data_IF_263948482726
#
_entry.id   IF_263948482726
#
_cell.length_a   1.000
_cell.length_b   1.000
_cell.length_c   1.000
_cell.angle_alpha   90.00
_cell.angle_beta   90.00
_cell.angle_gamma   90.00
#
_symmetry.space_group_name_H-M   'P 1'
#
loop_
_entity.id
_entity.type
_entity.pdbx_description
1 polymer ?
#
# COMPACT_ATOMS: atom_id res chain seq x y z
N UNK A 1 -36.16 -14.78 37.57
CA UNK A 1 -36.78 -15.93 37.21
C UNK A 1 -35.57 -16.27 35.82
N UNK A 2 -34.55 -17.03 36.41
CA UNK A 2 -33.94 -18.46 36.38
C UNK A 2 -34.22 -18.80 35.00
N UNK A 3 -33.28 -19.31 34.06
CA UNK A 3 -31.91 -19.92 34.44
C UNK A 3 -31.17 -20.42 32.73
N UNK A 4 -29.90 -20.28 32.97
CA UNK A 4 -28.92 -21.13 31.69
C UNK A 4 -29.52 -22.38 31.29
N UNK A 5 -29.57 -23.20 29.96
CA UNK A 5 -29.30 -24.36 29.70
C UNK A 5 -28.61 -24.61 28.77
N UNK A 6 -27.00 -25.17 28.75
CA UNK A 6 -26.51 -25.63 28.28
C UNK A 6 -26.48 -27.48 28.09
N UNK A 7 -26.49 -28.26 27.28
CA UNK A 7 -26.49 -29.69 26.82
C UNK A 7 -25.20 -30.09 26.41
N UNK A 8 -24.25 -30.81 27.29
CA UNK A 8 -23.34 -31.82 26.72
C UNK A 8 -23.66 -32.95 26.19
N UNK A 9 -23.54 -33.69 25.86
CA UNK A 9 -24.06 -35.27 25.58
C UNK A 9 -22.40 -35.97 25.65
N UNK A 10 -22.93 -36.98 26.79
CA UNK A 10 -21.26 -38.11 27.19
C UNK A 10 -21.25 -39.16 26.30
N UNK A 11 -19.63 -39.76 26.42
CA UNK A 11 -19.67 -40.58 25.89
C UNK A 11 -19.82 -42.14 27.40
N UNK A 12 -20.70 -42.58 26.55
CA UNK A 12 -20.79 -43.87 27.47
C UNK A 12 -22.21 -44.77 26.83
N UNK A 13 -22.17 -45.82 26.19
CA UNK A 13 -22.99 -47.00 25.75
C UNK A 13 -22.96 -46.97 24.57
N UNK A 14 -22.03 -48.17 24.39
CA UNK A 14 -21.98 -49.27 22.84
C UNK A 14 -20.38 -50.33 23.17
N UNK A 15 -20.66 -50.27 24.70
CA UNK A 15 -19.83 -51.88 24.71
C UNK A 15 -20.53 -53.08 25.34
N UNK A 16 -21.61 -53.55 24.49
CA UNK A 16 -22.54 -54.72 24.55
C UNK A 16 -22.80 -55.22 23.66
N UNK A 17 -22.00 -55.89 22.66
CA UNK A 17 -21.70 -56.97 21.43
C UNK A 17 -20.47 -57.58 20.65
N UNK A 18 -19.62 -57.77 21.78
CA UNK A 18 -18.58 -58.16 21.72
C UNK A 18 -19.04 -59.80 22.28
N UNK A 19 -19.07 -60.79 22.10
CA UNK A 19 -19.65 -61.73 22.84
C UNK A 19 -20.44 -62.56 21.73
N UNK A 20 -19.93 -63.95 21.57
CA UNK A 20 -20.87 -64.34 20.10
C UNK A 20 -19.96 -64.10 18.42
N UNK A 21 -18.98 -65.10 18.07
CA UNK A 21 -18.78 -65.33 16.59
C UNK A 21 -17.60 -65.54 16.69
N UNK A 22 -16.40 -66.49 17.71
CA UNK A 22 -14.66 -66.34 17.30
C UNK A 22 -15.18 -67.35 17.86
N UNK A 23 -15.79 -68.78 17.40
CA UNK A 23 -16.11 -70.02 17.62
C UNK A 23 -16.02 -71.43 16.45
N UNK A 24 -16.56 -70.71 15.35
CA UNK A 24 -16.71 -71.86 14.53
C UNK A 24 -16.01 -71.83 13.16
N UNK A 25 -14.91 -72.32 13.27
CA UNK A 25 -14.53 -72.82 12.10
C UNK A 25 -13.87 -72.53 11.05
N UNK A 26 -12.38 -72.27 10.82
CA UNK A 26 -11.41 -73.36 11.10
C UNK A 26 -12.20 -73.93 10.55
N UNK A 27 -11.91 -74.51 9.22
CA UNK A 27 -11.45 -75.55 8.41
C UNK A 27 -12.47 -75.86 6.86
N UNK A 28 -11.33 -74.69 5.91
CA UNK A 28 -11.76 -75.12 4.57
C UNK A 28 -10.62 -74.94 3.66
N UNK A 29 -9.51 -75.68 3.35
CA UNK A 29 -8.77 -75.14 2.15
C UNK A 29 -9.17 -75.64 0.67
N UNK A 30 -8.89 -74.29 -0.09
CA UNK A 30 -9.33 -74.53 -1.38
C UNK A 30 -8.50 -74.18 -2.65
N UNK A 31 -8.37 -74.75 -3.39
CA UNK A 31 -6.85 -74.60 -3.83
C UNK A 31 -6.76 -73.81 -5.01
N UNK A 32 -6.00 -73.30 -5.50
CA UNK A 32 -5.07 -72.23 -6.49
C UNK A 32 -5.75 -71.94 -7.75
N UNK A 33 -6.70 -70.97 -7.96
CA UNK A 33 -6.56 -70.73 -9.50
C UNK A 33 -5.78 -69.73 -9.85
N UNK A 34 -5.39 -69.79 -11.15
CA UNK A 34 -4.34 -69.01 -11.98
C UNK A 34 -5.18 -68.51 -12.49
N UNK A 35 -4.52 -67.40 -12.53
CA UNK A 35 -5.03 -65.42 -12.95
C UNK A 35 -5.34 -65.46 -14.13
N UNK A 36 -5.54 -65.00 -15.21
CA UNK A 36 -4.92 -64.97 -16.71
C UNK A 36 -4.33 -63.73 -16.75
N UNK A 37 -3.78 -63.17 -17.72
CA UNK A 37 -2.29 -62.02 -17.84
C UNK A 37 -3.72 -60.79 -18.98
N UNK A 38 -4.45 -59.90 -18.78
CA UNK A 38 -4.73 -59.16 -19.63
C UNK A 38 -3.70 -57.91 -19.80
N UNK A 39 -3.33 -57.33 -21.13
CA UNK A 39 -2.51 -56.60 -21.80
C UNK A 39 -3.00 -55.52 -21.50
N UNK A 40 -1.55 -54.07 -20.95
CA UNK A 40 -1.77 -53.24 -20.00
C UNK A 40 -2.45 -52.13 -20.95
N UNK A 41 -3.76 -51.38 -21.00
CA UNK A 41 -4.24 -50.55 -21.42
C UNK A 41 -4.25 -48.82 -21.03
N UNK A 42 -3.36 -48.88 -19.92
CA UNK A 42 -3.01 -47.72 -19.34
C UNK A 42 -1.91 -46.65 -19.92
N UNK A 43 -1.11 -46.77 -20.99
CA UNK A 43 -0.12 -46.46 -21.77
C UNK A 43 -1.19 -45.52 -23.14
N UNK A 44 -1.34 -46.22 -23.77
CA UNK A 44 -2.55 -45.46 -24.76
C UNK A 44 -3.44 -44.11 -24.29
N UNK A 45 -3.62 -44.64 -23.40
CA UNK A 45 -5.18 -43.37 -22.35
C UNK A 45 -4.23 -42.24 -22.29
N UNK A 46 -2.55 -42.39 -21.69
CA UNK A 46 -2.22 -41.22 -21.27
C UNK A 46 -1.33 -40.20 -22.45
N UNK A 47 -1.33 -41.03 -23.37
CA UNK A 47 -0.60 -40.51 -24.32
C UNK A 47 -2.22 -39.64 -25.27
N UNK A 48 -3.10 -40.15 -25.33
CA UNK A 48 -4.23 -39.67 -25.88
C UNK A 48 -4.35 -38.47 -24.81
N UNK A 49 -4.39 -37.99 -23.56
CA UNK A 49 -4.93 -37.23 -22.43
C UNK A 49 -3.95 -35.72 -23.06
N UNK A 50 -2.54 -36.45 -23.59
CA UNK A 50 -1.35 -34.92 -24.01
C UNK A 50 -1.71 -34.25 -24.65
N UNK A 51 -1.91 -35.10 -26.03
CA UNK A 51 -2.45 -34.24 -27.52
C UNK A 51 -3.42 -33.56 -26.92
N UNK A 52 -4.83 -34.12 -26.47
CA UNK A 52 -5.99 -33.18 -26.35
C UNK A 52 -6.00 -31.80 -25.22
N UNK A 53 -4.42 -31.97 -23.85
CA UNK A 53 -4.06 -30.72 -23.71
C UNK A 53 -3.60 -29.63 -24.33
N UNK A 54 -2.88 -30.45 -25.25
CA UNK A 54 -1.79 -29.71 -26.13
C UNK A 54 -2.52 -28.83 -27.29
N UNK A 55 -3.70 -29.52 -27.78
CA UNK A 55 -4.59 -28.84 -28.92
C UNK A 55 -5.49 -28.24 -28.15
N UNK A 56 -6.04 -28.07 -27.15
CA UNK A 56 -6.25 -27.09 -26.53
C UNK A 56 -5.72 -25.35 -26.01
N UNK A 57 -4.59 -26.19 -25.09
CA UNK A 57 -3.54 -24.63 -25.83
C UNK A 57 -3.23 -24.04 -26.66
N UNK A 58 -3.00 -24.80 -27.76
CA UNK A 58 -2.44 -24.09 -28.91
C UNK A 58 -4.00 -23.01 -29.39
N UNK A 59 -5.61 -23.94 -29.40
CA UNK A 59 -6.48 -23.12 -29.48
C UNK A 59 -6.96 -22.01 -29.23
N UNK A 60 -6.47 -22.07 -27.70
CA UNK A 60 -6.79 -21.00 -27.08
C UNK A 60 -5.88 -19.93 -26.90
N UNK A 61 -4.35 -19.84 -27.63
CA UNK A 61 -3.70 -18.99 -27.92
C UNK A 61 -3.73 -18.08 -29.16
N UNK A 62 -4.26 -18.88 -30.06
CA UNK A 62 -4.87 -18.46 -31.42
C UNK A 62 -6.23 -17.45 -31.38
N UNK A 63 -7.44 -18.04 -30.40
CA UNK A 63 -8.22 -17.01 -30.17
C UNK A 63 -8.02 -15.82 -29.76
N UNK A 64 -7.02 -15.86 -28.74
CA UNK A 64 -6.37 -14.30 -27.85
C UNK A 64 -5.99 -13.19 -28.96
N UNK A 65 -4.92 -14.10 -30.18
CA UNK A 65 -4.58 -13.23 -30.79
C UNK A 65 -5.17 -12.45 -32.12
N UNK A 66 -6.28 -13.56 -32.59
CA UNK A 66 -7.25 -12.95 -33.11
C UNK A 66 -8.20 -11.44 -32.80
N UNK A 67 -7.98 -11.60 -31.14
CA UNK A 67 -9.26 -10.79 -30.77
C UNK A 67 -8.45 -9.74 -30.12
N UNK A 68 -7.29 -9.28 -30.83
CA UNK A 68 -6.48 -8.06 -30.21
C UNK A 68 -6.45 -6.85 -30.95
N UNK A 69 -6.90 -7.05 -32.47
CA UNK A 69 -7.23 -5.99 -33.20
C UNK A 69 -8.88 -5.18 -32.84
N UNK A 70 -9.67 -5.97 -32.50
CA UNK A 70 -10.96 -6.16 -31.79
C UNK A 70 -10.98 -5.03 -30.58
N UNK A 71 -10.21 -6.10 -29.73
CA UNK A 71 -10.16 -4.93 -28.66
C UNK A 71 -9.43 -3.64 -28.39
N UNK A 72 -8.04 -3.25 -29.28
CA UNK A 72 -7.29 -2.02 -29.84
C UNK A 72 -8.74 -1.06 -30.74
N UNK A 73 -9.60 -1.82 -31.45
CA UNK A 73 -10.59 -0.54 -32.12
C UNK A 73 -11.44 -0.24 -31.09
N UNK A 74 -12.45 -1.10 -30.35
CA UNK A 74 -13.19 -1.13 -29.15
C UNK A 74 -12.69 -0.21 -28.26
N UNK A 75 -11.78 -0.50 -27.87
CA UNK A 75 -10.36 0.67 -26.65
C UNK A 75 -10.69 1.97 -27.19
N UNK A 76 -10.40 2.61 -28.67
CA UNK A 76 -10.15 3.50 -29.07
C UNK A 76 -11.75 4.40 -29.31
N UNK A 77 -12.82 3.20 -29.81
CA UNK A 77 -14.03 3.97 -29.78
C UNK A 77 -14.12 3.83 -27.67
N UNK A 78 -13.95 3.71 -27.19
CA UNK A 78 -14.40 3.55 -25.66
C UNK A 78 -13.42 5.12 -25.46
N UNK A 79 -12.08 5.07 -25.66
CA UNK A 79 -11.30 6.39 -25.39
C UNK A 79 -12.01 7.92 -26.05
N UNK A 80 -13.08 7.89 -26.86
CA UNK A 80 -13.43 8.97 -27.75
C UNK A 80 -14.86 8.74 -27.31
N UNK A 81 -14.83 8.17 -26.86
CA UNK A 81 -16.44 8.13 -26.10
C UNK A 81 -16.55 8.59 -24.68
N UNK A 82 -14.94 8.34 -24.16
CA UNK A 82 -14.88 8.86 -22.56
C UNK A 82 -14.73 10.11 -22.41
N UNK A 83 -14.11 10.54 -23.72
CA UNK A 83 -13.97 12.41 -23.12
C UNK A 83 -15.48 12.95 -23.38
N UNK A 84 -16.34 12.28 -23.95
CA UNK A 84 -18.01 12.80 -23.82
C UNK A 84 -18.24 12.53 -22.58
N UNK A 85 -18.34 10.89 -22.22
CA UNK A 85 -18.32 10.76 -20.89
C UNK A 85 -18.17 11.44 -19.84
N UNK A 86 -16.74 11.79 -19.44
CA UNK A 86 -16.48 12.73 -18.90
C UNK A 86 -17.20 14.39 -18.99
N UNK A 87 -17.52 14.73 -20.01
CA UNK A 87 -18.07 16.06 -20.61
C UNK A 87 -19.25 15.60 -19.79
N UNK A 88 -20.15 14.74 -19.90
CA UNK A 88 -21.43 14.45 -19.28
C UNK A 88 -21.06 14.08 -17.63
N UNK A 89 -20.59 13.83 -17.05
CA UNK A 89 -20.06 13.60 -15.93
C UNK A 89 -19.39 14.81 -15.43
N UNK A 90 -19.15 15.71 -15.47
CA UNK A 90 -18.76 16.85 -15.68
C UNK A 90 -19.76 18.03 -15.19
N UNK A 91 -20.79 17.60 -17.05
CA UNK A 91 -21.90 18.45 -16.85
C UNK A 91 -23.15 17.71 -15.69
N UNK A 92 -23.49 16.78 -14.90
CA UNK A 92 -24.22 16.14 -14.46
C UNK A 92 -23.29 15.87 -12.80
N UNK A 93 -22.51 15.67 -12.75
CA UNK A 93 -22.01 15.11 -11.42
C UNK A 93 -21.51 16.87 -10.40
N UNK A 94 -21.30 17.59 -11.29
CA UNK A 94 -20.68 19.15 -11.05
C UNK A 94 -21.80 19.81 -10.15
N UNK A 95 -22.99 19.67 -10.36
CA UNK A 95 -24.29 20.39 -10.14
C UNK A 95 -24.66 19.49 -9.42
N UNK A 96 -24.98 17.92 -9.56
CA UNK A 96 -25.19 16.99 -8.22
C UNK A 96 -24.79 17.18 -7.37
N UNK A 97 -23.50 17.53 -7.28
CA UNK A 97 -22.52 17.42 -5.86
C UNK A 97 -22.72 18.82 -5.11
N UNK A 98 -23.33 19.87 -5.93
CA UNK A 98 -23.08 21.29 -5.42
C UNK A 98 -24.87 21.07 -5.21
N UNK A 99 -25.52 20.58 -5.56
CA UNK A 99 -27.03 20.52 -5.05
C UNK A 99 -26.97 19.93 -3.81
N UNK A 100 -26.12 18.65 -3.93
CA UNK A 100 -26.01 18.06 -2.83
C UNK A 100 -25.07 18.34 -1.52
N UNK A 101 -23.97 18.93 -2.00
CA UNK A 101 -23.86 20.29 -0.89
C UNK A 101 -25.35 20.98 -0.04
N UNK A 102 -25.66 21.57 -1.15
CA UNK A 102 -26.64 22.49 -0.98
C UNK A 102 -27.70 22.07 0.21
N UNK A 103 -28.17 20.56 -0.21
CA UNK A 103 -29.41 19.34 0.54
C UNK A 103 -28.29 19.19 1.74
N UNK A 104 -27.12 19.05 1.57
CA UNK A 104 -26.38 18.58 3.01
C UNK A 104 -26.05 19.99 4.14
N UNK A 105 -26.16 21.33 3.20
CA UNK A 105 -25.99 22.48 4.22
C UNK A 105 -27.61 22.42 4.71
N UNK A 106 -28.31 22.37 4.22
CA UNK A 106 -30.20 22.27 4.16
C UNK A 106 -30.33 21.53 5.76
N UNK A 107 -29.76 20.35 5.18
CA UNK A 107 -29.68 18.76 6.41
C UNK A 107 -29.30 19.43 7.52
N UNK A 108 -28.06 20.11 8.04
CA UNK A 108 -28.01 20.93 9.03
C UNK A 108 -28.81 20.92 10.21
N UNK A 109 -30.34 21.62 9.55
CA UNK A 109 -31.52 21.93 10.28
C UNK A 109 -32.39 20.69 10.15
N UNK A 110 -32.45 19.15 9.47
CA UNK A 110 -32.95 18.47 9.31
C UNK A 110 -32.72 17.44 10.62
N UNK A 111 -33.99 17.01 11.26
CA UNK A 111 -33.83 16.26 12.49
C UNK A 111 -33.57 14.95 12.08
N UNK A 112 -32.49 14.15 12.08
CA UNK A 112 -32.10 12.62 11.65
C UNK A 112 -32.96 11.68 12.36
N UNK A 113 -33.97 12.02 12.00
CA UNK A 113 -35.17 11.05 12.58
C UNK A 113 -36.06 9.94 11.67
N UNK A 114 -35.77 10.42 10.33
CA UNK A 114 -35.80 9.22 9.07
C UNK A 114 -34.87 8.50 8.28
N UNK A 115 -34.81 7.59 8.43
CA UNK A 115 -33.34 6.75 8.54
C UNK A 115 -33.67 6.14 6.41
N UNK A 116 -34.47 6.53 5.84
CA UNK A 116 -34.69 6.20 4.66
C UNK A 116 -33.78 6.61 3.59
N UNK A 117 -33.37 8.23 4.22
CA UNK A 117 -32.06 8.79 3.31
C UNK A 117 -31.10 8.45 3.35
N UNK A 118 -30.37 7.75 4.84
CA UNK A 118 -29.10 7.38 5.57
C UNK A 118 -28.41 6.91 4.17
N UNK A 119 -28.63 5.60 3.66
CA UNK A 119 -28.00 4.75 2.68
C UNK A 119 -27.35 5.78 1.63
N UNK A 120 -28.74 7.02 0.82
CA UNK A 120 -28.17 7.68 -0.43
C UNK A 120 -27.02 8.94 0.40
N UNK A 121 -26.82 9.25 1.40
CA UNK A 121 -26.01 9.90 2.27
C UNK A 121 -24.29 9.17 2.06
N UNK A 122 -24.63 7.55 2.60
CA UNK A 122 -23.57 6.88 2.75
C UNK A 122 -22.83 6.88 1.41
N UNK A 123 -23.74 6.36 0.35
CA UNK A 123 -23.06 6.35 -1.20
C UNK A 123 -22.18 7.28 -1.95
N UNK A 124 -22.90 8.61 -1.68
CA UNK A 124 -22.34 9.99 -1.84
C UNK A 124 -21.17 10.21 -1.15
N UNK A 125 -21.21 9.76 0.20
CA UNK A 125 -19.52 9.88 0.82
C UNK A 125 -18.74 9.05 -0.01
N UNK A 126 -19.39 7.59 0.00
CA UNK A 126 -18.05 6.90 -0.64
C UNK A 126 -17.60 7.01 -2.10
N UNK A 127 -18.60 7.47 -3.34
CA UNK A 127 -18.79 7.69 -4.17
C UNK A 127 -17.64 8.97 -4.06
N UNK A 128 -17.92 9.90 -3.78
CA UNK A 128 -16.89 11.08 -3.73
C UNK A 128 -15.39 10.98 -2.89
N UNK A 129 -15.45 9.83 -1.73
CA UNK A 129 -14.27 9.31 -1.41
C UNK A 129 -12.96 8.41 -2.53
N UNK A 130 -13.42 7.49 -3.10
CA UNK A 130 -13.72 7.16 -4.29
C UNK A 130 -13.04 7.94 -5.32
N UNK A 131 -13.51 8.90 -6.17
CA UNK A 131 -13.33 10.10 -6.77
C UNK A 131 -11.86 10.57 -6.65
N UNK A 132 -11.78 11.10 -5.05
CA UNK A 132 -10.72 11.77 -4.58
C UNK A 132 -9.54 11.42 -4.76
N UNK A 133 -9.27 9.82 -4.39
CA UNK A 133 -8.42 8.89 -4.31
C UNK A 133 -7.84 8.41 -6.00
N UNK A 134 -9.11 8.84 -6.67
CA UNK A 134 -8.36 8.31 -8.01
C UNK A 134 -7.83 9.29 -9.55
N UNK A 135 -7.74 10.88 -8.67
CA UNK A 135 -7.54 11.83 -8.97
C UNK A 135 -6.06 11.42 -9.59
N UNK A 136 -5.18 11.35 -8.84
CA UNK A 136 -4.01 10.87 -9.11
C UNK A 136 -3.47 9.80 -10.34
N UNK A 137 -4.62 9.22 -10.20
CA UNK A 137 -4.26 7.72 -11.31
C UNK A 137 -5.16 8.20 -12.51
N UNK A 138 -6.24 9.26 -12.68
CA UNK A 138 -6.41 9.97 -14.14
C UNK A 138 -5.60 11.07 -14.44
N UNK A 139 -5.53 11.96 -13.96
CA UNK A 139 -4.14 13.10 -14.28
C UNK A 139 -2.87 13.10 -14.06
N UNK A 140 -1.92 12.91 -15.18
CA UNK A 140 -0.77 12.93 -14.62
C UNK A 140 0.12 14.08 -14.64
N UNK A 141 -0.64 15.16 -14.34
CA UNK A 141 -0.05 16.59 -13.59
C UNK A 141 -0.28 16.35 -12.16
N UNK A 142 -0.99 15.85 -11.68
CA UNK A 142 -1.17 15.59 -10.19
C UNK A 142 0.06 14.37 -9.38
N UNK A 143 0.22 13.59 -10.33
CA UNK A 143 1.02 12.59 -10.23
C UNK A 143 2.49 12.99 -9.51
N UNK A 144 2.67 13.94 -10.37
CA UNK A 144 4.55 14.34 -9.73
C UNK A 144 4.16 15.05 -8.81
N UNK A 145 2.85 15.66 -8.25
CA UNK A 145 3.07 16.53 -7.21
C UNK A 145 3.07 15.66 -6.09
N UNK A 146 1.56 14.83 -6.19
CA UNK A 146 1.88 13.24 -5.32
C UNK A 146 2.92 13.02 -5.20
N UNK A 147 3.91 12.70 -5.94
CA UNK A 147 5.23 12.24 -6.00
C UNK A 147 6.34 12.93 -4.88
N UNK A 148 6.03 13.91 -4.95
CA UNK A 148 6.49 15.25 -4.25
C UNK A 148 6.42 14.77 -2.82
N UNK A 149 5.03 14.74 -2.74
CA UNK A 149 4.64 15.09 -1.40
C UNK A 149 5.31 13.61 -0.80
N UNK A 150 4.81 12.84 -1.29
CA UNK A 150 5.38 10.80 -0.89
C UNK A 150 6.94 11.23 -0.40
N UNK A 151 7.50 12.02 -1.31
CA UNK A 151 9.01 11.90 -1.16
C UNK A 151 9.24 12.83 0.03
N UNK A 152 8.87 13.89 0.50
CA UNK A 152 8.41 14.92 1.62
C UNK A 152 8.56 14.10 2.81
N UNK A 153 7.12 13.51 3.06
CA UNK A 153 6.34 12.12 3.86
C UNK A 153 7.61 11.23 4.20
N UNK A 154 8.43 10.50 3.47
CA UNK A 154 9.83 9.51 3.67
C UNK A 154 10.72 10.25 4.33
N UNK A 155 11.08 11.74 3.92
CA UNK A 155 12.06 12.38 4.94
C UNK A 155 11.58 12.65 6.25
N UNK A 156 10.26 13.19 6.17
CA UNK A 156 9.70 13.54 7.43
C UNK A 156 9.90 11.96 8.76
N UNK A 157 9.56 10.82 7.53
CA UNK A 157 9.74 9.84 8.32
C UNK A 157 11.13 9.19 8.93
N UNK A 158 12.02 9.65 8.25
CA UNK A 158 13.66 9.65 8.86
C UNK A 158 13.62 10.61 9.40
N UNK A 159 13.33 11.94 9.62
CA UNK A 159 13.58 12.85 10.65
C UNK A 159 12.83 12.76 11.74
N UNK A 160 11.81 11.65 12.12
CA UNK A 160 11.08 11.21 13.30
C UNK A 160 12.28 10.26 13.75
N UNK A 161 13.01 9.10 12.79
CA UNK A 161 14.12 7.78 13.01
C UNK A 161 15.50 8.61 13.42
N UNK A 162 15.30 10.03 12.75
CA UNK A 162 17.01 10.81 13.53
C UNK A 162 17.05 11.17 14.81
N UNK A 163 15.37 12.07 15.27
CA UNK A 163 15.15 12.47 16.55
C UNK A 163 14.74 11.06 17.62
N UNK A 164 14.66 9.46 17.32
CA UNK A 164 14.54 8.82 17.99
C UNK A 164 16.04 8.27 18.54
N UNK A 165 16.83 8.17 17.27
CA UNK A 165 18.12 7.91 17.60
C UNK A 165 18.89 9.30 18.77
N UNK A 166 18.60 10.32 18.38
CA UNK A 166 19.13 11.29 19.38
C UNK A 166 18.93 11.23 20.63
N UNK A 167 18.15 10.48 20.98
CA UNK A 167 17.38 10.43 22.20
C UNK A 167 18.13 9.07 23.14
N UNK A 168 19.03 8.34 22.44
CA UNK A 168 19.69 7.07 22.90
C UNK A 168 21.32 7.76 22.68
N UNK A 169 21.78 8.28 21.94
CA UNK A 169 23.00 9.27 21.49
C UNK A 169 23.30 10.50 22.10
N UNK A 170 22.70 10.85 23.39
CA UNK A 170 23.38 11.97 24.00
C UNK A 170 22.83 13.28 23.33
N UNK A 171 21.46 12.98 22.68
CA UNK A 171 20.73 14.56 21.78
C UNK A 171 21.84 14.53 20.53
N UNK A 172 22.57 13.63 20.40
CA UNK A 172 23.41 13.70 18.40
C UNK A 172 22.38 12.88 17.67
N UNK A 173 23.20 13.34 16.28
CA UNK A 173 22.10 12.41 15.16
C UNK A 173 23.48 11.86 14.92
N UNK A 174 23.24 10.77 13.66
CA UNK A 174 24.70 9.89 13.35
C UNK A 174 25.81 10.83 12.59
N UNK A 175 26.61 10.63 13.16
CA UNK A 175 27.73 11.44 12.76
C UNK A 175 28.67 11.34 11.45
N UNK A 176 28.55 9.89 11.26
CA UNK A 176 28.66 9.81 9.25
C UNK A 176 27.44 10.87 8.23
N UNK A 177 27.94 11.36 7.45
CA UNK A 177 27.17 11.71 6.34
C UNK A 177 26.89 10.75 5.17
N UNK A 178 25.61 11.05 4.46
CA UNK A 178 25.16 10.20 3.29
C UNK A 178 24.29 9.23 3.98
N UNK A 179 25.11 7.73 2.94
CA UNK A 179 24.46 6.59 2.77
C UNK A 179 24.63 5.86 4.55
N UNK A 180 25.86 6.24 4.85
CA UNK A 180 26.29 5.44 6.34
C UNK A 180 25.76 6.30 7.51
N UNK A 181 25.50 7.36 6.95
CA UNK A 181 24.40 8.16 8.52
C UNK A 181 23.13 7.43 8.54
N UNK A 182 22.44 7.16 7.12
CA UNK A 182 20.83 6.81 7.19
C UNK A 182 21.00 5.15 7.23
N UNK A 183 22.06 4.43 7.14
CA UNK A 183 22.52 3.02 7.55
C UNK A 183 22.29 3.03 9.11
N UNK A 184 23.01 3.91 10.09
CA UNK A 184 22.66 3.56 10.92
C UNK A 184 21.57 3.82 12.04
N UNK A 185 20.45 4.18 10.79
CA UNK A 185 19.14 4.33 11.44
C UNK A 185 18.33 3.09 11.29
N UNK A 186 18.96 2.68 10.07
CA UNK A 186 18.08 1.34 9.49
C UNK A 186 19.28 0.27 10.49
N UNK A 187 19.83 0.38 11.05
CA UNK A 187 20.25 -1.24 11.07
C UNK A 187 20.16 -1.31 12.99
N UNK A 188 20.22 0.56 13.04
CA UNK A 188 19.61 0.80 14.91
C UNK A 188 18.05 0.48 14.93
N UNK A 189 17.61 -0.45 13.99
CA UNK A 189 15.98 -0.26 14.48
C UNK A 189 15.45 0.60 14.17
N UNK A 190 16.17 1.98 13.90
CA UNK A 190 14.80 3.13 14.30
C UNK A 190 14.19 3.77 12.60
N UNK A 191 14.75 2.91 11.71
CA UNK A 191 13.93 2.88 10.65
C UNK A 191 14.29 2.05 9.40
N UNK A 192 13.63 0.29 9.62
CA UNK A 192 14.10 -0.80 8.79
C UNK A 192 13.74 -1.22 7.31
N UNK A 193 12.77 0.21 7.17
CA UNK A 193 11.91 -0.08 5.55
C UNK A 193 12.91 1.03 4.60
N UNK A 194 13.59 -0.05 4.23
CA UNK A 194 15.09 0.82 3.30
C UNK A 194 13.81 1.57 2.16
N UNK A 195 12.65 1.18 1.80
CA UNK A 195 11.89 1.99 0.74
C UNK A 195 11.76 3.33 1.19
N UNK A 196 11.81 3.83 2.59
CA UNK A 196 11.75 5.30 3.27
C UNK A 196 13.17 5.96 2.43
N UNK A 197 13.70 5.02 2.71
CA UNK A 197 15.80 5.69 1.83
C UNK A 197 15.47 6.67 0.39
N UNK A 198 14.71 5.89 -0.56
CA UNK A 198 14.42 6.05 -1.75
C UNK A 198 12.98 7.20 -2.12
N UNK A 199 13.23 7.77 -3.32
CA UNK A 199 12.18 9.12 -3.60
C UNK A 199 11.41 8.40 -4.50
N UNK A 200 10.00 8.26 -4.87
CA UNK A 200 8.86 7.76 -4.84
C UNK A 200 8.89 8.29 -6.42
N UNK A 201 9.37 9.14 -7.07
CA UNK A 201 9.71 9.78 -8.11
C UNK A 201 10.90 9.08 -8.88
N UNK A 202 12.07 8.19 -8.86
CA UNK A 202 12.91 7.22 -9.24
C UNK A 202 12.49 6.10 -9.31
N UNK A 203 12.13 5.87 -10.71
CA UNK A 203 12.11 3.83 -10.86
C UNK A 203 13.04 3.43 -10.18
N UNK A 204 13.22 2.84 -9.28
CA UNK A 204 14.29 1.74 -9.01
C UNK A 204 14.06 0.23 -9.20
N UNK A 205 14.28 -0.75 -9.27
CA UNK A 205 14.00 -1.94 -8.77
C UNK A 205 13.90 -2.36 -7.58
N UNK A 206 12.74 -3.21 -7.00
CA UNK A 206 12.89 -3.63 -6.00
C UNK A 206 14.13 -3.65 -4.68
N UNK A 207 14.16 -2.84 -3.95
CA UNK A 207 15.61 -3.34 -2.77
C UNK A 207 14.59 -3.80 -1.95
N UNK A 208 15.45 -5.13 -1.57
CA UNK A 208 14.82 -6.73 -0.35
C UNK A 208 15.09 -5.62 0.94
N UNK A 209 14.47 -6.22 1.83
CA UNK A 209 14.16 -5.78 3.20
C UNK A 209 15.43 -5.28 3.79
N UNK A 210 16.37 -6.06 3.27
CA UNK A 210 17.77 -6.22 4.00
C UNK A 210 18.68 -5.77 3.66
N UNK A 211 18.84 -5.00 2.60
CA UNK A 211 19.75 -4.28 2.05
C UNK A 211 20.65 -3.05 2.91
N UNK A 212 21.50 -3.50 2.63
CA UNK A 212 22.55 -2.10 3.37
C UNK A 212 22.01 -0.68 2.80
N UNK A 213 22.07 0.48 2.85
CA UNK A 213 21.77 1.65 2.19
C UNK A 213 22.92 1.79 2.35
N UNK A 214 23.28 2.13 0.54
CA UNK A 214 24.56 2.43 0.12
C UNK A 214 24.12 4.05 -0.89
N UNK A 215 25.01 4.90 -1.17
CA UNK A 215 25.24 6.36 -1.75
C UNK A 215 24.29 5.82 -3.26
N UNK A 216 24.16 4.22 -3.78
CA UNK A 216 23.91 4.02 -4.88
C UNK A 216 22.19 3.61 -4.79
N UNK A 217 22.14 3.34 -3.53
CA UNK A 217 20.69 2.77 -3.06
C UNK A 217 19.63 3.69 -2.35
N UNK A 218 20.25 4.55 -1.70
CA UNK A 218 19.89 6.14 -1.31
C UNK A 218 19.19 6.93 -2.30
N UNK A 219 18.28 7.75 -2.41
CA UNK A 219 18.15 8.83 -2.54
C UNK A 219 18.18 10.46 -2.26
N UNK A 220 18.55 10.44 -1.07
CA UNK A 220 18.88 11.70 -0.22
C UNK A 220 20.14 11.46 0.11
N UNK A 221 20.54 13.30 0.25
CA UNK A 221 21.27 12.95 1.15
C UNK A 221 21.20 13.41 2.75
N UNK A 222 21.91 12.95 3.64
CA UNK A 222 22.30 13.31 4.72
C UNK A 222 23.09 14.27 4.85
N UNK A 223 23.55 15.18 6.00
CA UNK A 223 24.57 15.28 6.76
C UNK A 223 24.65 15.39 7.99
N UNK A 224 25.75 14.89 8.08
CA UNK A 224 26.22 14.24 9.76
C UNK A 224 26.68 15.25 10.56
N UNK A 225 27.07 14.63 11.85
CA UNK A 225 27.49 15.37 12.99
C UNK A 225 27.09 16.66 14.04
N UNK A 226 25.54 16.92 13.12
CA UNK A 226 24.59 17.52 14.23
C UNK A 226 23.94 17.23 15.03
N UNK A 227 23.49 17.84 16.01
CA UNK A 227 22.88 17.31 17.40
C UNK A 227 21.51 18.45 17.68
N UNK A 228 20.62 17.93 18.54
CA UNK A 228 18.95 18.56 18.33
C UNK A 228 19.73 20.41 18.91
N UNK A 229 20.37 20.38 19.49
CA UNK A 229 20.81 21.93 20.30
C UNK A 229 21.31 23.18 19.16
N UNK A 230 21.83 22.53 17.40
CA UNK A 230 22.00 23.61 16.87
C UNK A 230 20.77 24.37 15.96
N UNK A 231 21.06 25.37 15.17
CA UNK A 231 20.25 26.27 14.81
C UNK A 231 19.04 25.37 14.12
N UNK A 232 17.48 25.60 14.33
CA UNK A 232 16.65 24.75 14.19
C UNK A 232 16.40 24.94 12.72
N UNK A 233 16.63 25.90 11.97
CA UNK A 233 16.88 25.83 10.46
C UNK A 233 17.93 25.68 9.50
N UNK A 234 18.80 25.01 10.82
CA UNK A 234 20.02 24.59 9.58
C UNK A 234 19.33 22.79 8.89
N UNK A 235 19.85 22.87 7.70
CA UNK A 235 19.48 21.36 6.98
C UNK A 235 20.45 20.46 6.67
N UNK A 236 19.65 19.31 7.42
CA UNK A 236 20.49 18.30 7.51
C UNK A 236 20.42 16.88 6.88
N UNK A 237 19.21 16.92 6.18
CA UNK A 237 19.05 16.16 4.66
C UNK A 237 17.97 16.66 3.68
N UNK A 238 18.67 16.59 2.34
CA UNK A 238 17.44 16.81 1.32
C UNK A 238 17.68 16.32 0.09
N UNK A 239 16.88 16.45 -0.73
CA UNK A 239 16.62 15.77 -1.87
C UNK A 239 17.65 15.61 -3.27
N UNK A 240 18.07 14.18 -3.60
CA UNK A 240 18.97 14.67 -4.83
C UNK A 240 18.84 15.26 -5.85
N UNK A 241 19.84 15.52 -6.80
CA UNK A 241 18.92 16.71 -7.70
C UNK A 241 18.23 16.11 -8.88
N UNK A 242 18.92 14.89 -9.18
CA UNK A 242 18.24 14.20 -10.17
C UNK A 242 16.46 13.19 -10.08
N UNK A 243 15.89 13.56 -8.98
CA UNK A 243 15.11 12.91 -8.32
C UNK A 243 13.99 13.62 -9.11
N UNK A 244 13.64 14.78 -9.13
CA UNK A 244 12.62 15.64 -9.82
C UNK A 244 12.85 16.37 -10.65
N UNK A 245 12.25 16.66 -11.05
CA UNK A 245 12.15 17.75 -12.35
C UNK A 245 11.95 19.28 -12.33
N UNK A 246 13.04 20.59 -13.22
CA UNK A 246 13.26 21.22 -12.14
C UNK A 246 14.28 21.68 -11.38
N UNK A 247 14.82 21.21 -11.02
CA UNK A 247 15.73 21.20 -9.98
C UNK A 247 14.95 21.21 -8.38
N UNK A 248 13.70 20.47 -8.41
CA UNK A 248 13.26 20.51 -6.91
C UNK A 248 13.60 19.75 -5.92
N UNK A 249 13.82 19.91 -4.50
CA UNK A 249 14.19 19.55 -3.50
C UNK A 249 13.18 19.69 -2.49
N UNK A 250 12.96 18.53 -1.27
CA UNK A 250 12.48 18.27 -0.34
C UNK A 250 13.90 18.67 0.61
N UNK A 251 13.53 19.20 1.67
CA UNK A 251 14.87 19.40 2.66
C UNK A 251 14.16 19.21 4.29
N UNK A 252 15.24 18.90 5.09
CA UNK A 252 14.79 18.33 6.46
C UNK A 252 15.56 19.02 7.09
N UNK A 253 15.20 19.66 8.25
CA UNK A 253 15.81 20.71 9.02
C UNK A 253 15.50 20.41 10.19
N UNK A 254 16.33 20.71 11.32
CA UNK A 254 17.16 20.00 12.93
C UNK A 254 15.42 19.80 13.28
N UNK A 255 14.61 20.96 13.41
CA UNK A 255 13.30 20.85 13.85
C UNK A 255 12.55 19.60 13.61
N UNK A 256 12.90 18.88 12.64
CA UNK A 256 11.96 18.29 11.75
C UNK A 256 10.77 18.93 11.35
N UNK A 257 10.53 19.77 10.66
CA UNK A 257 10.61 20.55 9.45
C UNK A 257 10.92 20.06 8.00
N UNK A 258 10.15 20.10 7.15
CA UNK A 258 10.29 19.70 5.83
C UNK A 258 10.19 21.32 4.95
N UNK A 259 11.01 21.56 4.04
CA UNK A 259 10.82 22.55 3.38
C UNK A 259 11.04 22.28 1.88
N UNK A 260 10.07 23.04 0.84
CA UNK A 260 10.35 22.66 -0.26
C UNK A 260 10.88 23.95 -1.32
N UNK A 261 11.88 23.62 -2.36
CA UNK A 261 12.79 24.66 -3.07
C UNK A 261 13.39 23.97 -4.63
N UNK A 262 13.29 25.20 -5.32
CA UNK A 262 13.77 24.96 -6.58
C UNK A 262 15.04 25.68 -7.31
N UNK A 263 15.32 25.45 -8.29
CA UNK A 263 16.19 26.16 -8.67
C UNK A 263 17.70 26.45 -8.04
N UNK A 264 18.20 27.51 -8.53
CA UNK A 264 20.10 28.33 -7.99
C UNK A 264 19.59 28.43 -6.37
N UNK A 265 18.57 29.07 -5.99
CA UNK A 265 17.88 29.54 -4.66
C UNK A 265 17.42 28.45 -3.81
N UNK A 266 17.16 27.25 -4.11
CA UNK A 266 16.46 26.19 -3.41
C UNK A 266 16.13 26.14 -2.04
N UNK A 267 17.79 26.32 -0.86
CA UNK A 267 17.70 25.79 -0.10
C UNK A 267 16.83 27.70 0.60
N UNK A 268 17.36 28.75 0.29
CA UNK A 268 16.55 29.73 0.68
C UNK A 268 14.75 29.89 0.57
N UNK A 269 14.58 29.41 -0.44
CA UNK A 269 12.89 29.29 -0.78
C UNK A 269 12.54 27.76 0.04
N UNK A 270 13.53 26.60 0.38
CA UNK A 270 12.94 26.03 1.25
C UNK A 270 12.74 26.35 2.98
N UNK A 271 13.37 26.88 3.18
CA UNK A 271 13.52 27.95 4.40
C UNK A 271 12.17 28.45 4.46
N UNK A 272 11.85 29.37 3.89
CA UNK A 272 10.13 30.00 3.68
C UNK A 272 8.96 29.24 3.42
N UNK A 273 9.36 27.79 2.45
CA UNK A 273 8.20 27.20 1.89
C UNK A 273 8.20 25.90 2.51
N UNK A 274 8.05 25.81 3.83
CA UNK A 274 7.90 24.78 4.86
C UNK A 274 6.69 24.12 4.55
N UNK A 275 6.43 22.52 4.57
CA UNK A 275 5.36 21.87 4.39
C UNK A 275 4.68 22.33 5.74
N UNK A 276 3.63 23.55 6.26
CA UNK A 276 3.12 23.73 7.17
C UNK A 276 3.25 22.20 8.43
N UNK A 277 4.11 22.48 9.68
CA UNK A 277 4.05 21.59 10.74
C UNK A 277 2.65 20.47 10.68
N UNK A 278 2.39 19.48 10.81
CA UNK A 278 1.04 18.93 10.86
C UNK A 278 0.52 19.43 11.89
N UNK A 279 -0.95 19.93 11.64
CA UNK A 279 -1.68 19.96 12.88
C UNK A 279 -1.98 19.34 13.61
N UNK A 280 -1.52 18.24 13.86
CA UNK A 280 -1.70 16.76 14.72
C UNK A 280 -0.37 17.35 15.93
N UNK A 281 0.66 17.28 15.16
CA UNK A 281 1.53 17.07 15.93
C UNK A 281 2.71 18.94 16.43
N UNK A 282 1.30 20.13 16.62
CA UNK A 282 2.09 20.84 16.82
C UNK A 282 1.60 21.35 18.49
N UNK A 283 2.88 19.98 18.85
CA UNK A 283 3.30 20.27 20.49
C UNK A 283 4.41 20.80 20.58
N UNK A 284 4.51 21.27 21.86
CA UNK A 284 5.82 22.30 21.92
C UNK A 284 6.53 23.48 21.60
N UNK A 285 6.06 24.12 20.90
CA UNK A 285 5.92 25.76 20.91
C UNK A 285 5.18 26.33 22.03
N UNK A 286 5.29 26.14 23.45
CA UNK A 286 4.57 26.99 24.40
C UNK A 286 5.48 28.63 24.34
N UNK A 287 4.71 29.02 24.14
CA UNK A 287 5.55 30.93 23.88
C UNK A 287 5.56 30.75 25.28
N UNK A 288 7.00 31.17 25.55
CA UNK A 288 7.67 31.60 26.72
C UNK A 288 8.29 33.36 26.43
N UNK A 289 7.18 33.78 25.80
CA UNK A 289 7.80 34.80 25.28
C UNK A 289 6.61 36.03 26.21
N UNK A 290 5.77 35.53 26.75
CA UNK A 290 5.09 36.26 27.67
C UNK A 290 5.62 36.36 28.90
N UNK A 291 6.47 37.25 29.34
CA UNK A 291 7.09 37.46 29.91
C UNK A 291 7.37 39.02 30.25
N UNK A 292 6.64 39.61 30.66
CA UNK A 292 6.39 41.00 31.63
C UNK A 292 5.64 41.33 31.81
#
# INVERSE_FOLDING_TARGET
MKQQFYIQFNKQDLSMGGIIMNDIQNNQKIPSQEKPILPDNTSVSRTNNIIWQLTAVLCFSSGIISCLPLANNLFRLLIDNFLLFLLFEGLFLIPCALIAIGIGFGALKIPFKNQKYWHFFIAGMVLGLIGLVSIPLIFPSYREEFRKFSCASNIQSIGLALRMYSQEYKEQFPDRTGAKGLEMLRSGGYLENVKMFTCPSVSRPFLEYEHEITEETTDYVYVGGFKEGDPVDTPIMYDKEKNHSKGYRNVLFIDGTVGRGSGLGWLEEARTNVYHKFPFLAWTKKDKTEKK
#
